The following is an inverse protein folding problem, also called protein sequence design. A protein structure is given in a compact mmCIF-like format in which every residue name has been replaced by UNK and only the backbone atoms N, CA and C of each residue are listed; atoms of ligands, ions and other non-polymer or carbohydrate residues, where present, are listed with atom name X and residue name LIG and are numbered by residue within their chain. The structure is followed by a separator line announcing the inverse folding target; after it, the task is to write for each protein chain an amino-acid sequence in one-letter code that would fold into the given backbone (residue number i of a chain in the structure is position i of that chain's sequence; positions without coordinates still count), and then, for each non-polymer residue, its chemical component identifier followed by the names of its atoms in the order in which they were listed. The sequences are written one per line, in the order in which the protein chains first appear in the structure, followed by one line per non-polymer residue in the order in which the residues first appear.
data_IF_955652199318
#
_entry.id   IF_955652199318
#
_cell.length_a   1.000
_cell.length_b   1.000
_cell.length_c   1.000
_cell.angle_alpha   90.00
_cell.angle_beta   90.00
_cell.angle_gamma   90.00
#
_symmetry.space_group_name_H-M   'P 1'
#
loop_
_entity.id
_entity.type
_entity.pdbx_description
1 polymer ?
#
# COMPACT_ATOMS: atom_id res chain seq x y z
N UNK A 1 18.40 0.20 -0.27
CA UNK A 1 17.32 0.03 -1.63
C UNK A 1 15.76 0.24 -1.01
N UNK A 2 15.40 1.24 -1.65
CA UNK A 2 13.34 1.56 -1.19
C UNK A 2 13.04 0.27 -1.25
N UNK A 3 12.04 -0.23 -0.37
CA UNK A 3 11.15 -1.10 -1.19
C UNK A 3 9.35 -0.13 -0.78
N UNK A 4 9.23 -0.63 -2.30
CA UNK A 4 7.72 -0.10 -2.81
C UNK A 4 6.30 -1.40 -2.53
N UNK A 5 5.83 -0.86 -1.86
CA UNK A 5 4.52 -1.81 -1.00
C UNK A 5 3.19 -1.13 -2.14
N UNK A 6 2.96 -1.99 -2.53
CA UNK A 6 1.11 -1.55 -2.89
C UNK A 6 0.38 -2.23 -2.25
N UNK A 7 -0.77 -1.46 -1.22
CA UNK A 7 -2.06 -1.87 -0.89
C UNK A 7 -3.15 -1.88 -1.39
N UNK A 8 -3.64 -3.00 -1.73
CA UNK A 8 -4.03 -3.79 -2.73
C UNK A 8 -5.12 -4.32 -2.24
N UNK A 9 -6.85 -4.12 -2.38
CA UNK A 9 -8.02 -5.32 -2.01
C UNK A 9 -9.02 -4.79 -3.00
N UNK A 10 -9.71 -5.47 -3.90
CA UNK A 10 -11.13 -4.72 -4.35
C UNK A 10 -12.24 -4.75 -3.58
N UNK A 11 -12.28 -5.84 -2.56
CA UNK A 11 -13.38 -4.83 -1.44
C UNK A 11 -13.19 -3.42 -1.01
N UNK A 12 -13.65 -3.03 -1.20
CA UNK A 12 -14.26 -2.12 -0.04
C UNK A 12 -14.13 -2.22 1.08
N UNK A 13 -13.94 -1.04 2.15
CA UNK A 13 -13.84 -1.15 3.54
C UNK A 13 -13.05 -2.32 4.23
N UNK A 14 -11.96 -2.51 3.94
CA UNK A 14 -11.08 -3.45 4.08
C UNK A 14 -10.26 -2.93 5.22
N UNK A 15 -10.06 -1.74 5.44
CA UNK A 15 -8.94 -0.81 5.71
C UNK A 15 -7.79 -0.84 5.21
N UNK A 16 -7.63 -0.87 3.93
CA UNK A 16 -6.61 -0.22 2.92
C UNK A 16 -5.49 1.01 3.46
N UNK A 17 -6.73 2.24 3.03
CA UNK A 17 -6.29 3.95 3.64
C UNK A 17 -5.67 3.84 5.48
N UNK A 18 -6.38 3.01 6.03
CA UNK A 18 -5.90 3.19 7.51
C UNK A 18 -4.95 1.99 7.44
N UNK A 19 -4.45 1.43 6.68
CA UNK A 19 -3.17 0.17 6.98
C UNK A 19 -2.42 0.96 6.27
N UNK A 20 -2.11 2.03 5.01
CA UNK A 20 -1.54 2.97 4.62
C UNK A 20 -0.94 3.92 5.41
N UNK A 21 -1.58 4.49 6.41
CA UNK A 21 -1.49 5.49 7.49
C UNK A 21 -1.04 4.90 8.67
N UNK A 22 -1.75 3.81 9.00
CA UNK A 22 -1.02 3.25 10.19
C UNK A 22 0.43 2.53 10.16
N UNK A 23 0.87 2.35 9.12
CA UNK A 23 2.01 1.30 8.38
C UNK A 23 3.14 2.37 8.67
N UNK A 24 2.86 3.23 7.72
CA UNK A 24 3.73 4.55 7.64
C UNK A 24 4.57 5.22 8.58
N UNK A 25 3.43 5.19 9.63
CA UNK A 25 3.58 6.38 11.38
C UNK A 25 4.49 4.69 11.91
N UNK A 26 3.80 3.91 11.66
CA UNK A 26 4.68 2.60 12.28
C UNK A 26 6.21 2.42 11.87
N UNK A 27 6.50 2.50 10.93
CA UNK A 27 7.63 2.17 10.01
C UNK A 27 8.32 3.25 9.92
N UNK A 28 8.10 5.38 10.44
CA UNK A 28 8.34 6.61 10.63
C UNK A 28 8.62 6.31 12.14
N UNK A 29 8.09 5.58 13.08
CA UNK A 29 8.25 5.32 14.51
C UNK A 29 10.05 4.57 14.41
N UNK A 30 10.34 3.56 13.71
CA UNK A 30 11.56 2.77 13.47
C UNK A 30 12.56 3.46 12.88
N UNK A 31 12.12 4.88 12.59
CA UNK A 31 13.44 6.05 11.96
C UNK A 31 13.46 5.96 10.25
N UNK A 32 12.54 5.06 9.50
CA UNK A 32 12.66 5.08 8.47
C UNK A 32 11.58 5.68 7.53
N UNK A 33 12.52 6.42 6.09
CA UNK A 33 11.69 7.48 5.47
C UNK A 33 11.28 7.33 4.93
N UNK A 34 9.68 7.40 5.18
CA UNK A 34 7.83 6.88 4.47
C UNK A 34 7.59 7.66 3.78
N UNK A 35 6.89 7.58 2.17
CA UNK A 35 6.20 7.97 1.52
C UNK A 35 4.95 7.48 1.61
N UNK A 36 4.09 7.69 1.24
CA UNK A 36 2.75 7.20 1.25
C UNK A 36 2.26 8.10 -0.15
N UNK A 37 1.60 7.28 -0.97
CA UNK A 37 1.01 7.61 -2.44
C UNK A 37 -0.35 7.47 -1.96
N UNK A 38 -1.42 8.69 -2.21
CA UNK A 38 -2.83 8.52 -2.60
C UNK A 38 -3.25 7.98 -3.99
N UNK A 39 -3.52 6.72 -4.25
CA UNK A 39 -3.87 6.75 -5.76
C UNK A 39 -5.37 6.37 -6.01
N UNK A 40 -6.36 6.32 -5.06
CA UNK A 40 -7.85 6.51 -5.16
C UNK A 40 -8.24 8.10 -5.28
N UNK A 41 -8.49 8.34 -6.40
CA UNK A 41 -9.32 9.10 -6.50
C UNK A 41 -10.48 10.18 -5.36
N UNK A 42 -10.77 9.17 -4.71
CA UNK A 42 -11.69 9.75 -3.35
C UNK A 42 -10.65 10.08 -2.24
N UNK A 43 -9.64 10.35 -2.33
CA UNK A 43 -8.57 10.88 -1.90
C UNK A 43 -8.70 10.66 0.13
N UNK A 44 -9.02 9.37 0.22
CA UNK A 44 -9.05 9.12 1.62
C UNK A 44 -7.83 8.84 2.50
N UNK A 45 -6.63 8.88 1.93
CA UNK A 45 -5.76 8.64 2.43
C UNK A 45 -4.78 10.16 2.58
N UNK A 46 -5.19 11.28 1.43
CA UNK A 46 -4.95 12.85 1.63
C UNK A 46 -6.04 13.26 2.85
N UNK A 47 -7.09 13.10 2.50
CA UNK A 47 -8.07 13.61 4.35
C UNK A 47 -7.36 12.92 5.57
N UNK A 48 -7.50 11.65 5.53
CA UNK A 48 -6.53 11.13 6.63
C UNK A 48 -5.25 11.42 7.56
N UNK A 49 -4.68 11.76 6.36
CA UNK A 49 -3.20 12.91 6.72
C UNK A 49 -3.25 14.27 6.68
N UNK A 50 -4.84 14.31 7.10
CA UNK A 50 -4.65 16.27 7.20
C UNK A 50 -5.27 16.79 6.48
N UNK A 51 -5.20 16.97 5.08
CA UNK A 51 -5.31 17.96 4.41
C UNK A 51 -7.49 17.41 3.99
N UNK A 52 -7.69 18.27 4.16
CA UNK A 52 -9.28 18.40 4.17
C UNK A 52 -9.61 18.68 2.81
N UNK A 53 -9.48 19.29 1.81
CA UNK A 53 -9.95 20.12 1.01
C UNK A 53 -8.88 19.57 -0.20
N UNK A 54 -8.52 18.07 -1.24
CA UNK A 54 -7.72 17.89 -1.51
C UNK A 54 -8.07 18.55 -3.26
N UNK A 55 -8.90 18.54 -3.48
CA UNK A 55 -9.35 18.96 -4.28
C UNK A 55 -9.12 20.77 -4.66
N UNK A 56 -8.64 21.16 -3.82
CA UNK A 56 -8.00 22.87 -4.15
C UNK A 56 -6.38 23.05 -4.37
N UNK A 57 -6.30 21.43 -3.94
CA UNK A 57 -4.12 21.31 -3.92
C UNK A 57 -3.66 22.00 -5.00
N UNK A 58 -2.44 22.49 -5.32
CA UNK A 58 -1.68 23.30 -6.54
C UNK A 58 -1.64 21.80 -7.57
N UNK A 59 -1.16 20.75 -6.84
CA UNK A 59 -0.23 19.28 -7.28
C UNK A 59 -0.66 17.92 -6.70
N UNK A 60 -1.11 17.34 -7.52
CA UNK A 60 -1.45 16.15 -7.14
C UNK A 60 -1.33 15.00 -7.94
N UNK A 61 -1.32 13.61 -7.19
CA UNK A 61 -1.31 12.46 -8.47
C UNK A 61 -1.47 12.76 -9.82
N UNK A 62 -3.28 13.51 -10.06
CA UNK A 62 -3.29 13.74 -11.45
C UNK A 62 -2.35 14.46 -12.16
N UNK A 63 -1.65 15.12 -12.02
CA UNK A 63 -0.62 16.38 -12.33
C UNK A 63 0.65 15.04 -12.47
N UNK A 64 1.07 14.61 -11.89
CA UNK A 64 2.43 13.66 -11.89
C UNK A 64 2.03 12.41 -13.11
N UNK A 65 0.65 12.23 -13.24
CA UNK A 65 0.20 11.34 -14.04
C UNK A 65 0.02 12.01 -15.68
N UNK A 66 -0.29 13.33 -15.64
CA UNK A 66 -0.25 13.95 -16.98
C UNK A 66 1.13 14.31 -17.51
N UNK A 67 1.97 14.45 -16.17
CA UNK A 67 3.58 15.07 -16.65
C UNK A 67 3.94 13.49 -17.30
N UNK A 68 3.79 12.21 -16.81
CA UNK A 68 4.28 10.85 -17.24
C UNK A 68 3.54 10.89 -18.48
N UNK A 69 2.38 10.92 -18.93
CA UNK A 69 2.02 11.00 -20.33
C UNK A 69 2.75 12.15 -21.53
N UNK A 70 2.96 13.09 -20.84
CA UNK A 70 3.66 14.22 -21.92
C UNK A 70 4.65 14.02 -22.07
N UNK A 71 5.61 12.87 -21.10
CA UNK A 71 6.96 12.44 -21.27
C UNK A 71 7.96 13.81 -20.34
N UNK A 72 6.94 14.58 -19.75
CA UNK A 72 8.24 15.69 -19.08
C UNK A 72 8.69 14.77 -17.81
N UNK A 73 10.05 15.59 -17.65
CA UNK A 73 10.53 15.14 -16.10
C UNK A 73 10.20 15.07 -15.40
N UNK A 74 9.85 14.65 -14.02
CA UNK A 74 9.25 14.42 -12.80
C UNK A 74 10.02 14.78 -11.80
N UNK A 75 10.04 15.60 -11.19
CA UNK A 75 10.29 16.26 -9.77
C UNK A 75 9.91 15.40 -8.49
N UNK A 76 10.00 14.65 -8.50
CA UNK A 76 9.35 13.36 -6.78
C UNK A 76 9.20 14.43 -5.82
N UNK A 77 9.66 15.48 -5.77
CA UNK A 77 9.04 16.32 -4.80
C UNK A 77 8.47 17.42 -4.67
N UNK A 78 8.19 17.43 -5.82
CA UNK A 78 6.41 18.69 -6.27
C UNK A 78 5.48 18.12 -5.75
N UNK A 79 5.13 18.44 -4.88
CA UNK A 79 3.58 18.12 -4.49
C UNK A 79 3.68 17.53 -2.72
N UNK A 80 4.93 17.12 -2.81
CA UNK A 80 4.59 16.67 -1.57
C UNK A 80 4.24 17.21 -0.41
N UNK A 81 3.78 16.75 0.85
CA UNK A 81 2.99 17.46 1.58
C UNK A 81 3.77 16.85 2.89
N UNK A 82 4.68 17.32 3.90
CA UNK A 82 5.03 16.53 4.98
C UNK A 82 4.15 16.60 6.09
N UNK A 83 4.12 15.49 6.72
CA UNK A 83 3.43 15.37 7.88
C UNK A 83 3.96 15.35 9.12
N UNK A 84 3.30 15.98 10.18
CA UNK A 84 4.07 15.72 11.91
C UNK A 84 4.35 14.51 12.23
N UNK A 85 3.82 13.55 12.00
CA UNK A 85 4.38 12.21 12.13
C UNK A 85 5.76 11.60 11.47
N UNK A 86 6.20 12.34 10.34
CA UNK A 86 7.31 12.04 9.70
C UNK A 86 7.26 11.04 8.18
N UNK A 87 6.01 11.53 8.19
CA UNK A 87 5.52 10.79 6.48
C UNK A 87 5.31 11.96 5.59
N UNK A 88 5.84 11.59 4.43
CA UNK A 88 5.73 12.30 3.44
C UNK A 88 4.69 11.55 2.45
N UNK A 89 3.59 12.88 2.04
CA UNK A 89 2.28 12.53 1.14
C UNK A 89 2.31 12.99 -0.36
N UNK A 90 1.97 12.35 -1.18
CA UNK A 90 1.81 12.50 -2.33
C UNK A 90 0.21 12.61 -2.81
N UNK A 91 -0.15 13.45 -2.46
CA UNK A 91 -1.64 13.47 -2.85
C UNK A 91 -2.36 13.10 -3.95
N UNK A 92 -3.59 12.85 -3.37
CA UNK A 92 -4.89 12.96 -5.06
C UNK A 92 -5.87 13.64 -4.58
N UNK A 93 -6.37 13.81 -5.57
CA UNK A 93 -7.70 14.22 -5.78
C UNK A 93 -8.51 14.14 -7.15
N UNK A 94 -10.29 14.50 -6.61
CA UNK A 94 -10.79 14.12 -7.79
C UNK A 94 -10.61 13.87 -9.03
N UNK A 95 -9.28 14.95 -9.44
CA UNK A 95 -9.34 14.67 -11.31
C UNK A 95 -8.46 13.82 -11.53
N UNK A 96 -7.80 13.06 -10.35
CA UNK A 96 -7.35 11.72 -10.75
C UNK A 96 -8.45 10.58 -11.44
N UNK A 97 -9.51 10.66 -11.13
CA UNK A 97 -10.64 10.12 -11.94
C UNK A 97 -10.89 10.13 -13.42
N UNK A 98 -10.26 11.12 -13.88
CA UNK A 98 -10.46 11.51 -15.47
C UNK A 98 -9.44 10.48 -16.16
N UNK A 99 -8.07 10.39 -15.26
CA UNK A 99 -7.46 9.68 -15.95
C UNK A 99 -7.51 8.10 -15.70
N UNK A 100 -8.50 7.85 -15.22
CA UNK A 100 -8.47 6.09 -15.66
C UNK A 100 -9.21 6.11 -17.07
N UNK A 101 -10.18 6.84 -17.58
CA UNK A 101 -10.48 7.03 -19.47
C UNK A 101 -8.96 7.38 -20.08
N UNK A 102 -8.34 8.62 -19.74
CA UNK A 102 -7.35 9.34 -20.85
C UNK A 102 -6.67 7.48 -21.23
N UNK A 103 -5.87 6.85 -19.56
CA UNK A 103 -5.06 6.04 -19.83
C UNK A 103 -5.62 4.58 -20.85
N UNK A 104 -6.58 4.50 -21.03
CA UNK A 104 -7.22 3.95 -21.73
C UNK A 104 -6.41 3.55 -23.34
N UNK A 105 -6.21 4.80 -23.79
CA UNK A 105 -5.99 5.14 -24.73
C UNK A 105 -3.88 4.78 -25.16
N UNK A 106 -3.56 5.78 -24.23
CA UNK A 106 -1.98 5.69 -24.25
C UNK A 106 -1.14 4.19 -23.91
N UNK A 107 -0.26 4.57 -24.88
CA UNK A 107 1.04 3.92 -24.97
C UNK A 107 1.38 3.78 -23.52
N UNK A 108 1.67 2.80 -23.32
CA UNK A 108 3.01 2.56 -21.80
C UNK A 108 2.10 2.45 -20.79
N UNK A 109 0.60 2.94 -20.69
CA UNK A 109 -0.37 3.56 -19.96
C UNK A 109 -0.15 2.49 -18.63
N UNK A 110 0.52 1.37 -18.26
CA UNK A 110 0.27 0.92 -17.13
C UNK A 110 2.00 1.49 -16.62
N UNK A 111 2.91 1.96 -17.12
CA UNK A 111 3.93 2.34 -16.34
C UNK A 111 3.66 3.69 -15.71
N UNK A 112 2.88 4.42 -16.01
CA UNK A 112 3.26 5.90 -15.74
C UNK A 112 3.05 6.11 -14.61
N UNK A 113 3.03 5.62 -13.10
CA UNK A 113 3.17 5.74 -11.95
C UNK A 113 4.84 5.35 -11.66
N UNK A 114 4.83 4.05 -12.59
CA UNK A 114 6.56 4.16 -12.20
C UNK A 114 7.53 4.71 -12.53
N UNK A 115 7.45 5.73 -13.50
CA UNK A 115 8.26 7.09 -13.60
C UNK A 115 8.51 7.91 -12.31
N UNK A 116 7.20 8.31 -11.51
CA UNK A 116 7.40 8.78 -10.58
C UNK A 116 8.26 7.93 -9.35
N UNK A 117 7.56 6.42 -9.49
CA UNK A 117 7.86 6.01 -8.01
C UNK A 117 9.43 5.72 -8.12
N UNK A 118 10.11 5.57 -9.33
CA UNK A 118 11.63 5.24 -9.85
C UNK A 118 12.45 6.58 -9.15
N UNK A 119 11.77 7.67 -9.83
CA UNK A 119 12.22 8.86 -9.30
C UNK A 119 12.21 9.56 -7.74
N UNK A 120 11.34 9.04 -6.99
CA UNK A 120 11.36 9.24 -5.74
C UNK A 120 12.25 8.05 -4.48
N UNK A 121 12.17 6.62 -5.48
CA UNK A 121 13.21 5.50 -4.51
C UNK A 121 14.47 6.39 -3.72
N UNK A 122 15.09 6.96 -4.66
CA UNK A 122 16.43 7.36 -4.06
C UNK A 122 16.63 8.53 -2.54
N UNK A 123 15.18 8.96 -2.16
CA UNK A 123 14.60 9.69 -1.04
C UNK A 123 14.21 8.71 0.21
N UNK A 124 13.66 7.29 -0.08
CA UNK A 124 12.54 7.10 0.64
C UNK A 124 13.55 5.63 0.89
N UNK A 125 13.37 5.42 2.14
CA UNK A 125 13.29 3.32 2.58
C UNK A 125 12.51 2.76 2.10
N UNK A 126 10.92 3.15 2.39
CA UNK A 126 9.83 2.71 2.14
C UNK A 126 8.83 3.49 1.19
N UNK A 127 8.08 3.03 0.34
CA UNK A 127 6.87 3.94 -0.07
C UNK A 127 5.76 2.90 -0.77
N UNK A 128 4.53 3.23 0.05
CA UNK A 128 3.11 3.02 0.30
C UNK A 128 2.23 3.44 -0.71
N UNK A 129 2.00 2.69 -1.97
CA UNK A 129 0.83 3.16 -2.32
C UNK A 129 -0.34 2.78 -2.11
N UNK A 130 -1.28 3.54 -1.60
CA UNK A 130 -2.68 3.14 -1.03
C UNK A 130 -3.66 3.25 -2.25
N UNK A 131 -4.20 1.90 -2.80
CA UNK A 131 -4.88 2.08 -4.09
C UNK A 131 -6.83 1.77 -3.87
N UNK A 132 -7.63 2.24 -4.98
CA UNK A 132 -8.92 2.18 -4.97
C UNK A 132 -9.26 0.88 -4.36
N UNK A 133 -10.47 0.72 -4.33
CA UNK A 133 -11.51 -0.64 -4.32
C UNK A 133 -11.80 -0.84 -5.78
N UNK A 134 -10.45 -1.35 -6.53
CA UNK A 134 -11.15 -2.05 -8.12
C UNK A 134 -9.22 -2.08 -8.76
N UNK A 135 -10.22 -3.39 -9.34
CA UNK A 135 -8.39 -3.67 -9.92
C UNK A 135 -8.79 -2.95 -11.65
N UNK A 136 -8.53 -1.64 -12.19
CA UNK A 136 -8.66 -1.03 -12.79
C UNK A 136 -7.37 -0.37 -13.15
N UNK A 137 -6.71 0.17 -14.39
CA UNK A 137 -5.61 1.05 -15.17
C UNK A 137 -4.40 1.64 -13.92
N UNK A 138 -5.57 2.02 -12.56
CA UNK A 138 -4.45 3.02 -12.23
C UNK A 138 -4.31 2.13 -10.75
N UNK A 139 -5.06 1.21 -10.55
CA UNK A 139 -4.66 -0.39 -9.70
C UNK A 139 -3.36 -0.97 -10.51
N UNK A 140 -3.25 -1.05 -11.66
CA UNK A 140 -2.48 -1.79 -12.17
C UNK A 140 -1.13 -0.98 -12.43
N UNK A 141 -1.32 0.14 -12.52
CA UNK A 141 -0.09 0.93 -12.52
C UNK A 141 0.66 1.11 -11.28
N UNK A 142 0.06 0.82 -9.93
CA UNK A 142 0.33 0.55 -8.83
C UNK A 142 1.02 -0.44 -8.76
N UNK A 143 0.29 -1.89 -9.41
CA UNK A 143 1.30 -3.42 -9.55
C UNK A 143 2.68 -2.92 -10.46
N UNK A 144 2.30 -2.18 -11.33
CA UNK A 144 3.75 -2.77 -11.63
C UNK A 144 4.57 -1.49 -11.43
N UNK A 145 4.24 -0.76 -10.76
CA UNK A 145 5.68 0.27 -10.11
C UNK A 145 5.70 -0.56 -8.60
N UNK A 146 5.21 -1.83 -7.92
CA UNK A 146 5.63 -1.95 -6.63
C UNK A 146 6.81 -3.00 -6.91
N UNK A 147 7.63 -3.18 -5.36
CA UNK A 147 8.40 -4.51 -5.41
C UNK A 147 7.18 -5.73 -5.05
N UNK A 148 6.23 -5.25 -4.30
CA UNK A 148 5.33 -6.30 -3.37
C UNK A 148 4.10 -5.77 -3.50
N UNK A 149 3.29 -6.57 -3.03
CA UNK A 149 1.71 -6.33 -2.70
C UNK A 149 0.96 -6.58 -1.18
N UNK A 150 0.75 -6.06 -0.58
CA UNK A 150 0.12 -5.99 0.97
C UNK A 150 -1.16 -6.20 0.19
N UNK A 151 -2.11 -6.98 1.17
CA UNK A 151 -3.73 -7.53 1.08
C UNK A 151 -4.27 -7.54 2.51
N UNK A 152 -4.75 -6.15 2.74
CA UNK A 152 -5.43 -6.40 3.90
C UNK A 152 -6.98 -6.78 4.01
N UNK A 153 -7.39 -7.75 4.56
CA UNK A 153 -8.51 -8.94 4.15
C UNK A 153 -9.99 -8.83 5.81
N UNK A 154 -10.55 -8.68 5.28
CA UNK A 154 -11.50 -9.03 7.04
C UNK A 154 -11.88 -10.41 6.67
N UNK A 155 -11.81 -11.09 7.97
CA UNK A 155 -12.23 -12.78 8.12
C UNK A 155 -14.36 -12.64 8.03
N UNK A 156 -14.50 -12.49 6.91
CA UNK A 156 -15.57 -12.72 6.43
C UNK A 156 -15.81 -13.97 5.38
N UNK A 157 -16.84 -14.65 5.33
CA UNK A 157 -16.85 -15.86 4.25
C UNK A 157 -16.49 -15.48 2.33
N UNK A 158 -17.22 -14.43 2.28
CA UNK A 158 -17.16 -13.84 0.92
C UNK A 158 -15.59 -12.86 0.73
N UNK A 159 -14.97 -13.03 1.49
CA UNK A 159 -13.50 -12.51 1.25
C UNK A 159 -12.80 -13.46 0.35
N UNK A 160 -12.62 -14.62 0.78
CA UNK A 160 -11.95 -15.69 -0.68
C UNK A 160 -12.39 -15.53 -1.83
N UNK A 161 -13.38 -15.12 -1.96
CA UNK A 161 -13.80 -15.16 -3.76
C UNK A 161 -12.76 -13.54 -4.13
N UNK A 162 -12.88 -12.82 -3.54
CA UNK A 162 -12.44 -11.25 -3.81
C UNK A 162 -10.78 -11.79 -3.95
N UNK A 163 -10.11 -12.21 -3.06
CA UNK A 163 -8.91 -12.56 -3.17
C UNK A 163 -8.32 -13.67 -4.23
N UNK A 164 -9.34 -14.60 -4.68
CA UNK A 164 -9.16 -15.65 -5.98
C UNK A 164 -9.13 -14.05 -6.82
N UNK A 165 -10.17 -13.41 -7.34
CA UNK A 165 -9.57 -12.07 -8.48
C UNK A 165 -8.44 -11.74 -8.04
N UNK A 166 -8.39 -11.03 -6.92
CA UNK A 166 -6.89 -10.30 -6.63
C UNK A 166 -6.00 -11.21 -7.40
N UNK A 167 -5.55 -12.52 -7.07
CA UNK A 167 -4.51 -13.50 -7.68
C UNK A 167 -4.45 -13.34 -8.46
N UNK A 168 -6.36 -13.60 -9.77
CA UNK A 168 -5.88 -13.94 -11.12
C UNK A 168 -5.04 -11.96 -11.76
N UNK A 169 -5.69 -11.34 -11.03
CA UNK A 169 -4.75 -10.35 -11.95
C UNK A 169 -3.71 -9.78 -11.20
N UNK A 170 -2.99 -10.48 -10.22
CA UNK A 170 -1.35 -10.08 -9.63
C UNK A 170 -0.90 -10.67 -10.50
N UNK A 171 -1.31 -12.20 -10.84
CA UNK A 171 -0.67 -13.09 -11.67
C UNK A 171 -0.21 -12.49 -12.94
N UNK A 172 -1.32 -12.15 -13.63
CA UNK A 172 -1.24 -11.44 -15.28
C UNK A 172 -0.28 -10.54 -15.07
N UNK A 173 -0.03 -9.22 -14.09
CA UNK A 173 0.35 -8.57 -13.84
C UNK A 173 2.21 -9.00 -13.57
N UNK A 174 2.27 -9.80 -12.94
CA UNK A 174 3.45 -10.32 -12.59
C UNK A 174 3.96 -11.31 -13.93
N UNK A 175 3.10 -11.97 -14.43
CA UNK A 175 4.05 -12.64 -15.69
C UNK A 175 4.26 -11.65 -17.03
N UNK A 176 3.45 -10.65 -17.24
CA UNK A 176 3.81 -9.55 -18.64
C UNK A 176 4.33 -8.37 -18.02
N UNK A 177 4.09 -7.79 -16.84
CA UNK A 177 4.64 -6.61 -16.74
C UNK A 177 5.26 -6.12 -15.61
N UNK A 178 5.30 -7.11 -14.72
CA UNK A 178 6.72 -6.88 -13.42
C UNK A 178 6.30 -8.06 -12.94
N UNK A 179 7.75 -8.80 -13.81
CA UNK A 179 7.80 -10.42 -13.31
C UNK A 179 8.20 -10.55 -11.77
N UNK A 180 9.11 -8.72 -11.32
CA UNK A 180 9.89 -9.28 -9.82
C UNK A 180 9.13 -9.39 -8.91
N UNK A 181 7.35 -8.76 -9.20
CA UNK A 181 6.29 -8.44 -8.46
C UNK A 181 6.24 -9.25 -7.42
N UNK A 182 6.28 -9.64 -5.80
CA UNK A 182 6.05 -10.52 -5.02
C UNK A 182 4.65 -10.06 -3.87
N UNK A 183 4.17 -11.14 -3.42
CA UNK A 183 3.34 -11.16 -2.74
C UNK A 183 3.82 -10.65 -0.87
N UNK A 184 3.67 -9.56 -0.58
CA UNK A 184 4.33 -8.89 0.90
C UNK A 184 3.83 -10.16 1.78
N UNK A 185 1.77 -9.69 1.71
CA UNK A 185 1.45 -10.62 2.88
C UNK A 185 -0.05 -10.76 3.02
N UNK A 186 -1.03 -11.42 3.17
CA UNK A 186 -2.05 -11.04 3.66
C UNK A 186 -2.49 -10.54 4.91
N UNK A 187 -3.03 -9.55 5.17
CA UNK A 187 -3.12 -8.77 6.47
C UNK A 187 -4.56 -9.23 7.02
N UNK A 188 -4.89 -9.83 7.91
CA UNK A 188 -6.33 -9.62 8.31
C UNK A 188 -6.83 -8.70 9.28
N UNK A 189 -7.24 -7.69 8.83
CA UNK A 189 -7.88 -6.64 9.67
C UNK A 189 -9.32 -6.21 9.94
N UNK A 190 -9.96 -5.59 11.10
CA UNK A 190 -10.99 -5.50 11.66
C UNK A 190 -11.18 -6.77 12.38
N UNK A 191 -10.46 -7.15 12.94
CA UNK A 191 -10.80 -8.88 13.96
C UNK A 191 -11.80 -8.48 14.70
N UNK A 192 -12.58 -9.11 14.97
CA UNK A 192 -13.76 -9.32 16.01
C UNK A 192 -13.10 -10.51 16.75
N UNK A 193 -12.53 -10.91 17.80
CA UNK A 193 -12.48 -12.17 18.44
C UNK A 193 -13.46 -12.64 18.98
N UNK A 194 -15.07 -12.30 19.35
CA UNK A 194 -15.92 -12.91 19.84
C UNK A 194 -16.86 -13.72 19.81
N UNK A 195 -16.68 -13.84 18.06
CA UNK A 195 -17.13 -14.90 16.92
C UNK A 195 -16.25 -15.78 17.21
N UNK A 196 -16.85 -17.43 17.49
CA UNK A 196 -16.04 -18.39 17.12
C UNK A 196 -15.78 -18.19 15.36
N UNK A 197 -16.96 -18.27 14.72
CA UNK A 197 -16.76 -17.93 13.07
C UNK A 197 -15.43 -17.43 12.96
N UNK A 198 -15.09 -15.95 13.16
CA UNK A 198 -13.85 -14.89 12.94
C UNK A 198 -13.08 -15.82 12.76
N UNK A 199 -12.57 -16.89 13.62
CA UNK A 199 -11.08 -17.72 14.18
C UNK A 199 -11.22 -18.99 12.92
N UNK A 200 -12.22 -19.77 12.50
CA UNK A 200 -12.36 -20.11 11.61
C UNK A 200 -11.96 -19.53 10.07
N UNK A 201 -12.99 -18.61 10.21
CA UNK A 201 -12.23 -17.98 8.87
C UNK A 201 -10.92 -17.34 8.85
N UNK A 202 -10.08 -17.14 9.76
CA UNK A 202 -8.93 -17.10 9.82
C UNK A 202 -7.93 -18.37 9.30
N UNK A 203 -8.35 -19.27 10.28
CA UNK A 203 -7.50 -20.20 10.14
C UNK A 203 -8.03 -20.89 8.91
N UNK A 204 -8.56 -20.81 7.96
CA UNK A 204 -9.52 -21.16 6.61
C UNK A 204 -8.29 -20.26 5.81
N UNK A 205 -8.02 -19.04 6.11
CA UNK A 205 -7.33 -18.11 5.33
C UNK A 205 -5.74 -18.86 5.55
N UNK A 206 -4.99 -19.28 6.52
CA UNK A 206 -3.87 -19.58 6.87
C UNK A 206 -3.39 -20.59 6.16
N UNK A 207 -4.76 -21.84 6.18
CA UNK A 207 -4.85 -23.36 5.23
C UNK A 207 -4.64 -22.68 4.12
N UNK A 208 -5.51 -22.61 3.53
CA UNK A 208 -5.92 -21.95 2.39
C UNK A 208 -4.67 -21.36 1.23
N UNK A 209 -3.92 -20.16 1.92
CA UNK A 209 -3.09 -19.34 1.27
C UNK A 209 -1.51 -19.37 1.99
N UNK A 210 -1.79 -19.77 3.28
CA UNK A 210 -0.30 -19.84 3.88
C UNK A 210 0.40 -20.89 3.45
N UNK A 211 0.46 -21.78 2.91
CA UNK A 211 1.29 -22.60 1.74
C UNK A 211 1.75 -21.76 0.64
N UNK A 212 1.65 -20.90 0.26
CA UNK A 212 1.63 -20.05 -0.85
C UNK A 212 1.83 -18.62 -0.64
N UNK A 213 1.48 -18.30 0.07
CA UNK A 213 1.49 -16.85 0.26
C UNK A 213 1.54 -16.41 2.08
N UNK A 214 2.54 -15.78 2.18
CA UNK A 214 2.67 -15.32 3.84
C UNK A 214 1.19 -14.64 4.24
N UNK A 215 0.61 -15.23 5.58
CA UNK A 215 -0.24 -14.00 6.01
C UNK A 215 0.72 -14.13 7.54
N UNK A 216 0.32 -12.18 7.36
CA UNK A 216 1.00 -11.54 8.90
C UNK A 216 0.27 -12.16 10.00
N UNK A 217 1.55 -12.43 10.72
CA UNK A 217 1.01 -12.95 12.25
C UNK A 217 0.15 -11.56 12.87
N UNK A 218 0.42 -10.60 12.68
CA UNK A 218 -0.09 -9.51 13.57
C UNK A 218 -1.30 -9.37 12.77
N UNK A 219 -2.68 -9.13 13.60
CA UNK A 219 -4.19 -9.06 13.15
C UNK A 219 -4.42 -8.12 13.42
N UNK A 220 -4.93 -7.05 12.78
CA UNK A 220 -5.58 -5.82 13.19
C UNK A 220 -7.25 -5.96 13.74
N UNK A 221 -7.13 -5.46 15.08
CA UNK A 221 -8.37 -5.47 15.66
C UNK A 221 -9.47 -4.34 15.19
N UNK A 222 -10.60 -5.01 15.94
CA UNK A 222 -11.83 -3.74 15.25
C UNK A 222 -11.19 -2.47 15.99
N UNK A 223 -11.74 -1.27 15.50
CA UNK A 223 -11.86 -0.75 16.95
C UNK A 223 -12.40 0.69 16.21
N UNK A 224 -13.23 1.68 17.30
CA UNK A 224 -13.77 2.37 16.91
C UNK A 224 -13.01 4.03 16.77
N UNK A 225 -11.56 3.98 17.71
CA UNK A 225 -10.77 4.89 17.51
C UNK A 225 -9.88 5.59 16.53
N UNK A 226 -9.84 3.98 15.57
CA UNK A 226 -9.10 3.76 14.27
C UNK A 226 -10.33 4.32 13.12
N UNK A 227 -11.38 4.60 12.91
CA UNK A 227 -11.91 5.49 12.25
C UNK A 227 -12.04 7.09 12.98
N UNK A 228 -11.84 7.32 13.97
CA UNK A 228 -12.28 8.54 14.79
C UNK A 228 -11.15 9.41 14.24
N UNK A 229 -9.48 8.69 14.68
CA UNK A 229 -8.08 9.56 14.31
C UNK A 229 -8.12 9.71 12.86
N UNK A 230 -8.92 8.76 11.90
CA UNK A 230 -8.61 9.97 10.68
C UNK A 230 -8.98 10.84 10.03
N UNK A 231 -10.57 11.63 10.97
CA UNK A 231 -11.15 12.38 10.81
C UNK A 231 -9.95 13.61 11.67
N UNK A 232 -9.36 13.29 12.02
CA UNK A 232 -8.01 14.29 12.99
C UNK A 232 -7.05 14.67 12.85
N UNK A 233 -6.74 13.81 11.77
CA UNK A 233 -5.55 13.78 10.23
C UNK A 233 -4.67 13.02 11.42
N UNK A 234 -4.32 12.35 11.72
CA UNK A 234 -3.55 11.64 12.53
C UNK A 234 -3.36 10.13 12.41
N UNK A 235 -2.53 9.54 12.52
CA UNK A 235 -2.15 7.78 12.65
C UNK A 235 -2.82 7.51 14.29
N UNK A 236 -3.47 5.88 14.11
CA UNK A 236 -4.10 5.87 15.58
C UNK A 236 -2.44 5.70 16.39
N UNK A 237 -1.36 5.49 15.94
CA UNK A 237 0.24 5.28 16.77
C UNK A 237 -0.23 6.80 17.89
N UNK A 238 -0.25 8.21 16.89
CA UNK A 238 -0.39 9.11 18.10
C UNK A 238 -1.70 9.66 18.65
N UNK A 239 -3.07 9.25 18.12
CA UNK A 239 -4.55 9.02 18.83
C UNK A 239 -4.11 8.26 20.09
N UNK A 240 -3.54 7.10 19.72
CA UNK A 240 -3.64 5.61 21.15
C UNK A 240 -2.62 5.36 21.40
N UNK A 241 -1.19 5.90 21.21
CA UNK A 241 -0.24 5.40 21.17
C UNK A 241 -0.06 3.56 22.26
N UNK A 242 -0.81 3.86 23.47
CA UNK A 242 -0.88 2.86 24.01
C UNK A 242 -2.14 1.35 23.47
N UNK A 243 -2.92 1.74 22.89
CA UNK A 243 -4.01 1.01 22.03
C UNK A 243 -3.32 -0.27 21.47
N UNK A 244 -4.20 -1.31 21.71
CA UNK A 244 -4.10 -2.57 20.75
C UNK A 244 -3.71 -2.84 19.40
N UNK A 245 -4.69 -1.54 18.53
CA UNK A 245 -4.36 -1.28 17.03
C UNK A 245 -3.37 -0.85 17.06
N UNK A 246 -2.81 0.16 17.49
CA UNK A 246 -1.18 0.78 17.42
C UNK A 246 -0.12 -0.22 17.84
N UNK A 247 -0.26 -1.49 18.60
CA UNK A 247 0.46 -1.94 18.88
C UNK A 247 0.61 -3.30 17.66
N UNK A 248 -0.25 -3.67 17.13
CA UNK A 248 -0.47 -3.97 16.29
C UNK A 248 -0.12 -4.07 15.05
N UNK A 249 -0.37 -2.60 14.38
CA UNK A 249 0.85 -1.74 13.67
C UNK A 249 2.33 -1.68 13.41
N UNK A 250 2.58 -1.49 14.91
CA UNK A 250 3.83 -1.92 15.20
C UNK A 250 4.70 -2.95 14.63
N UNK A 251 3.73 -4.07 15.26
CA UNK A 251 3.98 -5.32 15.23
C UNK A 251 4.18 -6.00 13.35
N UNK A 252 3.42 -5.02 12.97
CA UNK A 252 3.02 -5.27 11.21
C UNK A 252 4.38 -4.32 10.73
N UNK A 253 4.56 -3.23 11.28
CA UNK A 253 5.74 -2.83 10.80
C UNK A 253 7.09 -3.62 10.92
N UNK A 254 7.32 -4.43 11.83
CA UNK A 254 8.04 -5.04 12.35
C UNK A 254 8.63 -6.08 11.59
N UNK A 255 7.64 -6.99 10.88
CA UNK A 255 7.49 -8.03 10.52
C UNK A 255 7.85 -7.63 9.02
N UNK A 256 7.40 -6.18 8.45
CA UNK A 256 7.52 -5.69 7.38
C UNK A 256 9.26 -5.53 6.73
N UNK A 257 9.64 -4.82 7.94
CA UNK A 257 11.52 -4.44 8.25
C UNK A 257 11.80 -5.82 7.77
N UNK A 258 11.50 -7.07 8.82
CA UNK A 258 12.18 -8.28 8.77
C UNK A 258 12.18 -8.84 7.49
N UNK A 259 11.17 -8.63 6.67
CA UNK A 259 11.00 -9.03 5.17
C UNK A 259 12.21 -8.60 4.03
N UNK A 260 11.97 -7.35 4.14
CA UNK A 260 13.35 -6.50 3.38
C UNK A 260 14.43 -7.10 3.58
N UNK A 261 14.86 -7.06 5.30
CA UNK A 261 15.81 -7.54 5.71
C UNK A 261 16.42 -8.90 4.53
N UNK A 262 15.49 -9.64 4.93
CA UNK A 262 15.45 -11.40 4.62
C UNK A 262 15.58 -11.33 3.29
N UNK A 263 15.12 -10.56 2.21
CA UNK A 263 15.11 -10.34 0.65
C UNK A 263 16.49 -9.89 0.24
N UNK A 264 17.06 -8.93 1.00
CA UNK A 264 18.45 -8.50 1.23
C UNK A 264 19.18 -8.88 1.39
N UNK A 265 19.50 -9.96 2.18
CA UNK A 265 20.47 -11.30 2.22
C UNK A 265 20.48 -12.20 1.39
N UNK A 266 18.87 -13.23 0.54
CA UNK A 266 19.20 -13.96 -0.30
C UNK A 266 19.57 -13.14 -1.47
N UNK A 267 19.36 -11.64 -1.92
CA UNK A 267 19.86 -11.12 -2.87
C UNK A 267 21.20 -11.28 -2.77
N UNK A 268 21.94 -11.07 -1.72
CA UNK A 268 23.21 -11.14 -1.39
C UNK A 268 23.68 -12.17 -1.80
N UNK A 269 23.12 -13.69 -1.23
CA UNK A 269 23.69 -14.60 -1.20
C UNK A 269 23.73 -15.25 -2.57
N UNK A 270 22.92 -14.55 -3.33
CA UNK A 270 22.59 -15.36 -4.82
C UNK A 270 23.78 -14.75 -5.73
N UNK A 271 24.01 -13.20 -5.15
CA UNK A 271 25.11 -12.69 -6.43
C UNK A 271 26.31 -12.89 -5.99
N UNK A 272 26.65 -13.81 -4.85
CA UNK A 272 27.71 -13.77 -4.14
C UNK A 272 28.49 -15.76 -4.68
N UNK A 273 27.44 -16.26 -5.19
CA UNK A 273 27.11 -17.78 -5.87
C UNK A 273 27.59 -17.72 -7.11
N UNK A 274 27.04 -16.55 -8.26
CA UNK A 274 27.55 -16.09 -9.65
C UNK A 274 28.87 -15.88 -9.63
N UNK A 275 29.59 -14.96 -8.94
CA UNK A 275 31.07 -14.55 -8.70
C UNK A 275 31.74 -15.61 -8.88
N UNK A 276 31.15 -17.09 -8.09
CA UNK A 276 31.67 -18.18 -7.88
C UNK A 276 32.32 -18.97 -9.02
N UNK A 277 31.39 -19.22 -10.15
CA UNK A 277 31.71 -19.59 -11.50
C UNK A 277 32.21 -18.83 -12.55
#
# INVERSE_FOLDING_TARGET
MSQVIAIVNQKGGVAKTTTTVNLAAALSEHGEKVLCIDLDPQANLTMSLGCQTPDELPYTMADVIDQAIAENPIDPMQGVIHHPEGIDLMPSSIQLSGYETVLINEYGRENMLRQYVDAARPFYDHILIDCQPSLNILTINALVAADSVLIPTQPQFFSAKGLELLFQTYSKVQRKMNPDLKVEGVLVTMMDRRPNFTKDVVDLIRSTYGGSVKVFDSEIPMSVRAIECGAEGKSILAHDPKGKVAEAYRNLASEVIDNAQREKCRAYQHNCLRWRK
#
